data_IF_154043058934
#
_entry.id   IF_154043058934
#
_cell.length_a   1.000
_cell.length_b   1.000
_cell.length_c   1.000
_cell.angle_alpha   90.00
_cell.angle_beta   90.00
_cell.angle_gamma   90.00
#
_symmetry.space_group_name_H-M   'P 1'
#
loop_
_entity.id
_entity.type
_entity.pdbx_description
1 polymer ?
#
# COMPACT_ATOMS: atom_id res chain seq x y z
N UNK A 1 -18.75 41.19 -3.55
CA UNK A 1 -18.91 39.80 -4.48
C UNK A 1 -18.90 38.65 -3.28
N UNK A 2 -20.06 37.96 -2.89
CA UNK A 2 -19.92 36.76 -1.89
C UNK A 2 -19.41 35.48 -3.12
N UNK A 3 -18.09 34.83 -2.33
CA UNK A 3 -17.16 33.92 -2.87
C UNK A 3 -18.60 32.62 -2.51
N UNK A 4 -18.82 31.85 -4.04
CA UNK A 4 -20.10 30.46 -3.76
C UNK A 4 -18.56 29.59 -4.30
N UNK A 5 -18.41 28.90 -3.02
CA UNK A 5 -18.16 27.33 -3.38
C UNK A 5 -18.50 26.81 -4.53
N UNK A 6 -18.35 26.20 -5.62
CA UNK A 6 -19.31 25.33 -6.50
C UNK A 6 -18.93 24.00 -5.62
N UNK A 7 -20.23 23.77 -4.96
CA UNK A 7 -20.81 22.25 -4.99
C UNK A 7 -21.35 21.81 -6.25
N UNK A 8 -20.77 21.64 -7.07
CA UNK A 8 -21.23 21.03 -8.43
C UNK A 8 -20.90 19.41 -8.12
N UNK A 9 -21.80 18.74 -7.88
CA UNK A 9 -21.81 16.78 -7.89
C UNK A 9 -21.29 16.52 -9.21
N UNK A 10 -21.00 15.63 -9.38
CA UNK A 10 -20.71 14.83 -10.32
C UNK A 10 -22.01 14.63 -11.55
N UNK A 11 -23.03 15.33 -12.52
CA UNK A 11 -23.50 15.11 -13.14
C UNK A 11 -22.91 13.83 -13.86
N UNK A 12 -23.59 12.58 -14.20
CA UNK A 12 -23.73 10.98 -14.78
C UNK A 12 -23.73 11.74 -16.64
N UNK A 13 -22.75 11.51 -17.12
CA UNK A 13 -22.85 11.34 -18.77
C UNK A 13 -23.74 10.41 -18.57
N UNK A 14 -24.28 10.53 -20.35
CA UNK A 14 -25.96 10.09 -20.77
C UNK A 14 -25.98 8.58 -20.57
N UNK A 15 -24.97 7.44 -20.67
CA UNK A 15 -24.76 6.48 -20.77
C UNK A 15 -24.12 5.58 -19.28
N UNK A 16 -24.57 6.56 -18.10
CA UNK A 16 -24.73 5.93 -16.79
C UNK A 16 -23.98 4.54 -15.98
N UNK A 17 -23.07 4.32 -16.49
CA UNK A 17 -22.14 3.52 -16.01
C UNK A 17 -20.59 4.01 -15.96
N UNK A 18 -20.44 4.88 -14.79
CA UNK A 18 -18.96 5.24 -14.17
C UNK A 18 -18.27 3.87 -14.01
N UNK A 19 -16.87 3.68 -14.59
CA UNK A 19 -16.32 2.30 -15.00
C UNK A 19 -15.98 2.27 -13.23
N UNK A 20 -15.61 1.63 -12.53
CA UNK A 20 -15.12 1.27 -11.06
C UNK A 20 -13.65 0.46 -11.70
N UNK A 21 -12.56 1.03 -11.23
CA UNK A 21 -11.59 0.63 -10.69
C UNK A 21 -10.48 0.77 -9.85
N UNK A 22 -9.49 -0.56 -9.22
CA UNK A 22 -8.97 -0.19 -7.82
C UNK A 22 -7.37 0.11 -8.44
N UNK A 23 -7.21 -0.05 -10.22
CA UNK A 23 -5.81 0.27 -10.61
C UNK A 23 -6.27 1.32 -11.69
N UNK A 24 -4.98 1.75 -11.56
CA UNK A 24 -4.65 3.12 -12.80
C UNK A 24 -3.68 3.35 -13.08
N UNK A 25 -2.87 3.90 -14.49
CA UNK A 25 -1.98 4.49 -15.07
C UNK A 25 -2.24 6.10 -14.52
N UNK A 26 -0.98 7.02 -14.40
CA UNK A 26 -1.22 8.13 -13.96
C UNK A 26 0.23 8.96 -14.47
N UNK A 27 -0.14 10.41 -14.73
CA UNK A 27 0.88 11.23 -14.41
C UNK A 27 0.74 12.01 -13.22
N UNK A 28 1.83 11.88 -12.83
CA UNK A 28 1.86 13.27 -11.21
C UNK A 28 3.22 13.42 -11.05
N UNK A 29 2.90 15.13 -10.04
CA UNK A 29 3.51 15.60 -9.81
C UNK A 29 4.22 15.44 -8.35
N UNK A 30 5.63 15.07 -7.90
CA UNK A 30 5.79 14.77 -6.19
C UNK A 30 6.03 16.80 -5.80
N UNK A 31 5.14 16.70 -4.84
CA UNK A 31 5.08 17.51 -3.92
C UNK A 31 5.51 17.50 -2.53
N UNK A 32 5.67 16.06 -2.08
CA UNK A 32 6.56 16.06 -0.85
C UNK A 32 7.99 16.37 -0.90
N UNK A 33 8.16 16.91 0.33
CA UNK A 33 9.43 16.90 1.05
C UNK A 33 10.34 15.93 0.83
N UNK A 34 9.59 14.90 1.54
CA UNK A 34 10.96 13.30 1.13
C UNK A 34 10.12 12.83 -0.01
N UNK A 35 11.34 11.94 -0.45
CA UNK A 35 11.24 11.27 -1.61
C UNK A 35 10.17 10.50 -2.01
N UNK A 36 9.20 10.65 -2.70
CA UNK A 36 8.31 9.75 -3.20
C UNK A 36 8.60 8.14 -3.15
N UNK A 37 8.39 7.17 -2.30
CA UNK A 37 8.68 5.52 -2.25
C UNK A 37 7.27 4.33 -2.62
N UNK A 38 7.95 3.82 -3.37
CA UNK A 38 6.74 2.92 -4.28
C UNK A 38 6.59 2.14 -3.04
N UNK A 39 5.24 1.46 -3.58
CA UNK A 39 4.55 0.22 -2.25
C UNK A 39 4.08 1.40 -0.66
N UNK A 40 4.33 2.56 -0.46
CA UNK A 40 4.39 3.32 0.63
C UNK A 40 2.72 3.80 0.38
N UNK A 41 1.94 3.35 1.90
CA UNK A 41 0.53 3.68 1.47
C UNK A 41 0.45 5.35 1.85
N UNK A 42 -0.09 6.08 0.84
CA UNK A 42 -1.30 7.54 1.28
C UNK A 42 -2.14 7.27 1.49
N UNK A 43 -3.02 8.44 1.88
CA UNK A 43 -4.65 8.68 1.06
C UNK A 43 -4.59 9.18 -0.35
N UNK A 44 -5.56 8.92 -1.18
CA UNK A 44 -5.59 9.84 -2.22
C UNK A 44 -6.77 10.05 -1.62
N UNK A 45 -7.20 11.69 -2.67
CA UNK A 45 -8.56 12.43 -3.01
C UNK A 45 -8.83 12.42 -4.32
N UNK A 46 -9.84 11.58 -4.76
CA UNK A 46 -10.06 11.06 -6.53
C UNK A 46 -11.72 11.79 -6.44
N UNK A 47 -12.33 12.77 -7.57
CA UNK A 47 -13.84 12.91 -7.37
C UNK A 47 -14.39 12.80 -6.33
N UNK A 48 -13.84 13.38 -4.94
CA UNK A 48 -14.35 13.75 -3.66
C UNK A 48 -14.41 12.40 -3.07
N UNK A 49 -13.92 11.23 -3.36
CA UNK A 49 -13.83 9.83 -2.66
C UNK A 49 -12.32 10.03 -1.93
N UNK A 50 -12.30 9.94 -0.38
CA UNK A 50 -10.98 9.17 -0.23
C UNK A 50 -10.66 7.81 -0.09
N UNK A 51 -9.64 7.33 -0.42
CA UNK A 51 -8.90 6.02 -0.07
C UNK A 51 -7.83 5.94 0.24
N UNK A 52 -7.28 4.81 0.51
CA UNK A 52 -5.41 4.48 0.15
C UNK A 52 -5.56 3.83 -0.87
N UNK A 53 -3.99 4.17 -1.05
CA UNK A 53 -3.63 4.33 -2.04
C UNK A 53 -1.88 3.98 -2.35
N UNK A 54 -1.29 2.75 -3.31
CA UNK A 54 -0.08 2.91 -3.25
C UNK A 54 0.69 2.68 -4.91
N UNK A 55 1.35 3.18 -4.77
CA UNK A 55 2.20 3.77 -6.09
C UNK A 55 2.80 2.35 -6.37
N UNK A 56 2.50 1.25 -6.97
CA UNK A 56 3.24 0.17 -7.08
C UNK A 56 4.40 -0.12 -8.58
N UNK A 57 4.29 0.92 -9.21
CA UNK A 57 5.44 1.17 -10.38
C UNK A 57 5.69 2.65 -10.54
N UNK A 58 6.32 2.62 -10.28
CA UNK A 58 6.99 4.00 -10.98
C UNK A 58 7.70 3.62 -12.08
N UNK A 59 6.79 3.76 -13.50
CA UNK A 59 7.50 3.10 -14.65
C UNK A 59 8.48 4.15 -15.35
N UNK A 60 8.25 5.56 -15.40
CA UNK A 60 9.76 6.14 -15.61
C UNK A 60 9.32 7.76 -15.06
N UNK A 61 10.36 8.42 -14.55
CA UNK A 61 10.60 10.01 -14.51
C UNK A 61 10.46 10.98 -15.57
N UNK A 62 9.45 12.27 -16.71
CA UNK A 62 10.02 12.45 -17.23
C UNK A 62 10.45 14.03 -16.87
N UNK A 63 11.61 14.28 -17.51
CA UNK A 63 12.07 15.52 -17.81
C UNK A 63 11.41 16.60 -18.01
N UNK A 64 11.09 17.44 -17.56
CA UNK A 64 10.05 18.40 -18.04
C UNK A 64 10.52 19.79 -18.90
N UNK A 65 11.56 20.03 -19.12
CA UNK A 65 12.55 20.90 -20.35
C UNK A 65 12.58 19.91 -21.22
N UNK A 66 13.03 18.49 -21.62
CA UNK A 66 12.67 17.34 -22.92
C UNK A 66 11.74 16.74 -23.13
N UNK A 67 10.98 16.45 -22.17
CA UNK A 67 10.22 15.23 -22.24
C UNK A 67 10.86 14.09 -22.47
N UNK A 68 11.54 13.59 -21.88
CA UNK A 68 12.67 12.31 -22.47
C UNK A 68 11.67 11.85 -20.75
N UNK A 69 11.84 10.25 -21.29
CA UNK A 69 11.72 9.04 -20.05
C UNK A 69 12.92 8.88 -19.56
N UNK A 70 13.11 8.91 -18.46
CA UNK A 70 14.04 8.54 -17.38
C UNK A 70 13.76 7.57 -16.31
N UNK A 71 14.61 6.66 -16.57
CA UNK A 71 14.65 5.29 -15.78
C UNK A 71 14.76 6.04 -13.75
N UNK A 72 13.80 5.97 -13.29
CA UNK A 72 13.57 6.57 -11.94
C UNK A 72 12.63 5.11 -11.02
N UNK A 73 13.17 5.13 -9.19
CA UNK A 73 12.86 4.27 -8.37
C UNK A 73 12.29 5.21 -7.32
N UNK A 74 12.22 6.19 -7.22
CA UNK A 74 11.55 7.53 -6.46
C UNK A 74 11.42 8.63 -6.85
N UNK A 75 10.69 9.81 -6.79
CA UNK A 75 10.40 10.84 -7.31
C UNK A 75 10.68 12.00 -5.81
N UNK A 76 11.62 13.25 -6.53
CA UNK A 76 11.98 14.44 -5.51
C UNK A 76 10.82 15.57 -5.67
N UNK A 77 11.31 16.13 -5.14
CA UNK A 77 10.31 17.34 -4.98
C UNK A 77 10.18 18.00 -6.16
N UNK A 78 9.37 18.40 -6.77
CA UNK A 78 9.08 18.98 -8.15
C UNK A 78 9.02 17.88 -9.26
N UNK A 79 9.42 16.79 -9.31
CA UNK A 79 9.85 15.67 -10.49
C UNK A 79 8.41 14.95 -10.84
N UNK A 80 8.35 15.18 -12.30
CA UNK A 80 7.12 14.32 -12.63
C UNK A 80 7.50 12.79 -12.89
N UNK A 81 6.11 12.20 -12.61
CA UNK A 81 6.54 10.23 -13.02
C UNK A 81 5.01 10.45 -13.63
N UNK A 82 5.38 9.02 -14.65
CA UNK A 82 4.46 8.16 -14.80
C UNK A 82 4.45 6.85 -13.79
N UNK A 83 3.48 6.09 -13.07
CA UNK A 83 3.04 5.45 -12.31
C UNK A 83 1.78 4.92 -12.53
N UNK A 84 2.08 3.50 -12.32
CA UNK A 84 0.64 2.73 -11.64
C UNK A 84 0.51 2.48 -9.97
N UNK A 85 -1.11 2.78 -10.09
CA UNK A 85 -0.94 2.92 -8.90
C UNK A 85 -1.96 1.87 -8.28
N UNK A 86 -2.14 1.63 -7.33
CA UNK A 86 -3.48 0.76 -6.56
C UNK A 86 -4.22 1.17 -5.63
N UNK A 87 -5.31 0.99 -5.79
CA UNK A 87 -6.38 1.56 -4.63
C UNK A 87 -6.20 0.25 -3.26
N UNK A 88 -7.42 0.37 -2.48
CA UNK A 88 -7.51 -0.75 -1.61
C UNK A 88 -8.80 -0.98 -1.65
N UNK A 89 -9.77 -0.22 -2.50
CA UNK A 89 -11.24 -0.76 -2.86
C UNK A 89 -11.00 0.01 -4.09
N UNK A 90 -12.17 -0.86 -4.84
CA UNK A 90 -12.64 0.00 -6.16
C UNK A 90 -13.31 1.36 -5.92
N UNK A 91 -12.99 2.48 -6.86
CA UNK A 91 -13.70 3.47 -6.68
C UNK A 91 -13.65 4.18 -8.27
N UNK A 92 -15.21 4.88 -8.26
CA UNK A 92 -15.36 5.19 -9.80
C UNK A 92 -14.78 6.45 -10.39
N UNK A 93 -14.02 6.59 -11.47
CA UNK A 93 -13.86 7.46 -12.18
C UNK A 93 -13.82 7.43 -13.69
N UNK A 94 -13.84 8.57 -13.70
CA UNK A 94 -13.91 8.89 -15.69
C UNK A 94 -12.68 8.36 -16.63
N UNK A 95 -12.88 7.63 -17.26
CA UNK A 95 -11.57 6.54 -17.86
C UNK A 95 -11.85 7.16 -19.50
N UNK A 96 -13.15 8.47 -19.84
CA UNK A 96 -12.88 9.19 -21.01
C UNK A 96 -12.08 10.41 -20.71
N UNK A 97 -10.72 10.27 -21.64
CA UNK A 97 -9.98 11.54 -21.68
C UNK A 97 -10.61 13.27 -22.56
N UNK A 98 -12.03 13.23 -21.84
CA UNK A 98 -12.21 14.89 -22.02
C UNK A 98 -11.65 15.63 -21.08
N UNK A 99 -11.91 16.97 -21.27
CA UNK A 99 -11.54 18.05 -21.03
C UNK A 99 -11.63 18.46 -19.48
N UNK A 100 -12.26 17.47 -19.02
CA UNK A 100 -12.43 17.74 -17.49
C UNK A 100 -11.60 17.37 -16.42
N UNK A 101 -11.88 17.62 -15.33
CA UNK A 101 -10.41 17.66 -14.49
C UNK A 101 -10.85 16.28 -13.35
N UNK A 102 -12.42 15.64 -13.69
CA UNK A 102 -12.70 14.29 -13.71
C UNK A 102 -11.57 13.04 -13.20
N UNK A 103 -10.44 13.64 -13.42
CA UNK A 103 -9.62 12.60 -13.54
C UNK A 103 -8.60 12.62 -12.89
N UNK A 104 -8.35 13.79 -12.28
CA UNK A 104 -7.72 14.71 -11.43
C UNK A 104 -7.42 14.04 -9.61
N UNK A 105 -6.11 13.90 -8.92
CA UNK A 105 -6.87 13.52 -7.83
C UNK A 105 -5.24 14.03 -6.89
N UNK A 106 -5.45 14.16 -5.94
CA UNK A 106 -4.35 14.85 -4.77
C UNK A 106 -4.02 13.02 -3.89
N UNK A 107 -2.85 12.88 -3.65
CA UNK A 107 -1.83 12.25 -3.21
C UNK A 107 -1.86 13.16 -1.26
N UNK A 108 -1.85 12.08 -0.09
CA UNK A 108 -1.87 12.88 0.84
C UNK A 108 -1.08 11.80 1.64
N UNK A 109 -0.44 12.51 2.51
CA UNK A 109 0.55 12.14 3.76
C UNK A 109 0.08 11.37 5.00
N UNK A 110 0.05 10.03 5.56
CA UNK A 110 -0.71 10.02 6.14
C UNK A 110 -0.67 10.09 7.96
N UNK A 111 0.40 10.71 8.30
CA UNK A 111 1.31 10.86 9.50
C UNK A 111 1.04 12.40 9.57
N UNK A 112 1.69 13.02 8.45
CA UNK A 112 1.25 14.45 8.32
C UNK A 112 0.38 15.28 7.56
N UNK A 113 -0.74 14.60 7.14
CA UNK A 113 -2.05 14.96 6.54
C UNK A 113 -1.65 16.09 5.40
N UNK A 114 -0.15 16.08 4.85
CA UNK A 114 0.22 17.05 4.07
C UNK A 114 -0.20 16.46 2.41
N UNK A 115 -0.63 17.49 1.83
CA UNK A 115 -0.44 17.39 0.51
C UNK A 115 0.98 16.97 -0.41
N UNK A 116 1.40 15.54 -1.02
CA UNK A 116 2.62 14.89 -1.31
C UNK A 116 2.37 15.25 -2.91
N UNK A 117 1.24 15.11 -3.50
CA UNK A 117 1.18 15.14 -5.07
C UNK A 117 0.30 15.74 -5.54
N UNK A 118 -0.05 15.99 -6.66
CA UNK A 118 -1.00 16.11 -7.53
C UNK A 118 -0.86 15.17 -8.88
N UNK A 119 -1.72 14.72 -9.50
CA UNK A 119 -2.00 13.68 -10.80
C UNK A 119 -3.02 13.64 -11.56
N UNK A 120 -2.96 13.17 -12.74
CA UNK A 120 -3.95 12.88 -13.79
C UNK A 120 -4.31 11.35 -14.15
N UNK A 121 -5.34 10.95 -13.80
CA UNK A 121 -5.29 9.37 -14.47
C UNK A 121 -5.32 9.32 -16.43
N UNK A 122 -4.42 8.66 -16.51
CA UNK A 122 -4.04 8.21 -17.85
C UNK A 122 -5.19 7.02 -18.60
N UNK A 123 -5.36 6.15 -17.76
CA UNK A 123 -6.51 4.86 -17.76
C UNK A 123 -6.55 4.15 -16.80
N UNK A 124 -7.50 3.66 -16.47
CA UNK A 124 -8.08 2.35 -15.89
C UNK A 124 -7.04 0.89 -16.01
N UNK A 125 -6.30 0.35 -14.78
CA UNK A 125 -5.66 -0.80 -15.37
C UNK A 125 -6.81 -1.44 -14.78
N UNK A 126 -6.89 -2.31 -16.11
CA UNK A 126 -7.81 -3.76 -15.78
C UNK A 126 -6.81 -4.93 -15.42
N UNK A 127 -6.87 -5.23 -14.09
CA UNK A 127 -6.61 -6.49 -13.77
C UNK A 127 -6.36 -7.94 -14.87
N UNK A 128 -5.88 -8.42 -14.88
CA UNK A 128 -6.06 -9.63 -15.49
C UNK A 128 -7.57 -10.39 -14.56
N UNK A 129 -8.71 -10.67 -15.24
CA UNK A 129 -9.96 -10.54 -14.42
C UNK A 129 -10.13 -12.13 -14.47
N UNK A 130 -8.94 -13.29 -14.62
CA UNK A 130 -9.13 -14.36 -14.81
C UNK A 130 -8.88 -14.83 -12.98
N UNK A 131 -8.53 -13.95 -11.95
CA UNK A 131 -8.09 -14.25 -11.43
C UNK A 131 -9.36 -14.11 -10.01
N UNK A 132 -9.72 -15.28 -9.83
CA UNK A 132 -11.33 -15.06 -8.77
C UNK A 132 -10.66 -15.72 -7.79
N UNK A 133 -10.79 -14.91 -6.73
CA UNK A 133 -10.14 -15.60 -5.46
C UNK A 133 -11.13 -16.94 -5.33
N UNK A 134 -10.46 -18.03 -4.98
CA UNK A 134 -10.75 -19.30 -5.06
C UNK A 134 -10.81 -19.64 -3.73
N UNK A 135 -12.16 -19.55 -3.42
CA UNK A 135 -13.25 -19.94 -2.09
C UNK A 135 -12.62 -21.22 -1.51
N UNK A 136 -11.69 -21.43 -0.51
CA UNK A 136 -11.01 -22.45 0.14
C UNK A 136 -12.36 -23.10 0.91
N UNK A 137 -12.54 -24.31 0.59
CA UNK A 137 -13.77 -25.38 1.61
C UNK A 137 -13.13 -25.23 3.19
N UNK A 138 -12.01 -25.27 3.39
CA UNK A 138 -11.42 -24.69 4.74
C UNK A 138 -11.26 -23.44 5.14
N UNK A 139 -11.80 -22.68 5.83
CA UNK A 139 -11.27 -20.87 5.90
C UNK A 139 -10.85 -20.83 7.38
N UNK A 140 -10.48 -19.89 7.49
CA UNK A 140 -9.88 -19.31 8.94
C UNK A 140 -10.66 -19.70 9.88
N UNK A 141 -11.91 -19.70 9.80
CA UNK A 141 -12.53 -19.96 10.95
C UNK A 141 -12.36 -21.36 11.38
N UNK A 142 -12.37 -22.08 10.45
CA UNK A 142 -12.04 -23.64 10.37
C UNK A 142 -11.06 -23.85 11.42
N UNK A 143 -9.75 -23.49 10.63
CA UNK A 143 -8.64 -23.43 11.27
C UNK A 143 -8.19 -23.18 12.51
N UNK A 144 -9.03 -21.76 12.88
CA UNK A 144 -9.23 -21.32 14.27
C UNK A 144 -9.56 -22.18 14.77
N UNK A 145 -10.59 -22.98 15.24
CA UNK A 145 -11.32 -24.04 15.88
C UNK A 145 -10.46 -24.91 15.82
N UNK A 146 -9.75 -25.70 14.59
CA UNK A 146 -8.96 -26.84 14.44
C UNK A 146 -7.95 -26.70 15.24
N UNK A 147 -7.10 -25.55 15.69
CA UNK A 147 -6.08 -24.98 16.41
C UNK A 147 -6.42 -24.61 17.84
N UNK A 148 -7.54 -24.33 18.54
CA UNK A 148 -7.97 -24.05 19.30
C UNK A 148 -7.48 -22.38 19.76
N UNK A 149 -7.66 -21.60 19.19
CA UNK A 149 -6.94 -20.44 19.00
C UNK A 149 -7.19 -19.28 18.50
N UNK A 150 -7.62 -18.18 18.84
CA UNK A 150 -7.62 -17.06 18.16
C UNK A 150 -6.71 -16.77 17.14
N UNK A 151 -6.29 -17.13 15.56
CA UNK A 151 -4.74 -16.35 14.74
C UNK A 151 -5.27 -14.54 14.78
N UNK A 152 -3.89 -14.26 15.26
CA UNK A 152 -3.41 -13.03 14.85
C UNK A 152 -2.26 -12.52 14.70
N UNK A 153 -1.91 -11.33 14.24
CA UNK A 153 -0.26 -10.86 13.39
C UNK A 153 -0.09 -9.98 15.04
N UNK A 154 1.14 -10.74 16.08
CA UNK A 154 1.44 -9.62 16.92
C UNK A 154 2.74 -8.52 16.27
N UNK A 155 2.68 -7.06 15.94
CA UNK A 155 3.63 -6.71 15.21
C UNK A 155 4.47 -5.55 16.25
N UNK A 156 5.82 -6.19 16.13
CA UNK A 156 6.68 -5.41 17.27
C UNK A 156 6.82 -4.06 16.31
N UNK A 157 7.16 -3.14 16.79
CA UNK A 157 7.85 -2.02 16.54
C UNK A 157 8.75 -1.09 17.02
N UNK A 158 9.64 -0.77 16.72
CA UNK A 158 11.10 0.15 17.40
C UNK A 158 12.31 0.11 16.84
N UNK A 159 12.65 1.13 17.34
CA UNK A 159 14.49 1.18 17.02
C UNK A 159 14.92 -0.20 16.72
N UNK A 160 16.07 0.19 16.09
CA UNK A 160 17.30 -1.37 15.86
C UNK A 160 17.60 -1.37 17.17
N UNK A 161 17.62 -2.73 18.12
CA UNK A 161 18.61 -2.74 19.23
C UNK A 161 17.55 -2.69 20.34
N UNK A 162 16.24 -2.50 20.10
CA UNK A 162 15.27 -1.61 21.30
C UNK A 162 14.95 -3.36 22.05
N UNK A 163 15.29 -4.47 21.61
CA UNK A 163 14.75 -5.93 22.01
C UNK A 163 13.94 -6.19 21.10
N UNK A 164 12.74 -5.91 20.51
CA UNK A 164 12.11 -6.77 19.74
C UNK A 164 12.16 -8.06 19.75
N UNK A 165 13.09 -8.31 18.89
CA UNK A 165 13.68 -9.56 18.36
C UNK A 165 13.48 -10.49 19.91
N UNK A 166 13.73 -10.02 20.81
CA UNK A 166 14.39 -10.74 22.23
C UNK A 166 12.75 -10.60 22.92
N UNK A 167 12.07 -9.83 22.81
CA UNK A 167 10.81 -9.83 23.55
C UNK A 167 10.29 -11.20 22.81
N UNK A 168 9.57 -10.73 21.38
CA UNK A 168 9.27 -11.78 20.56
C UNK A 168 9.82 -13.48 20.53
N UNK A 169 11.07 -13.46 20.72
CA UNK A 169 11.67 -15.17 20.93
C UNK A 169 11.09 -15.49 22.33
N UNK A 170 10.77 -14.34 23.29
CA UNK A 170 10.63 -14.92 24.96
C UNK A 170 8.95 -15.02 25.16
N UNK A 171 8.20 -14.35 24.65
CA UNK A 171 6.85 -14.66 23.91
C UNK A 171 6.66 -15.72 23.05
N UNK A 172 7.01 -15.71 21.92
CA UNK A 172 6.96 -16.97 21.56
C UNK A 172 6.90 -18.19 22.03
N UNK A 173 8.40 -18.81 23.22
CA UNK A 173 8.77 -19.48 23.75
C UNK A 173 7.51 -19.90 24.75
N UNK A 174 6.77 -18.94 25.62
CA UNK A 174 5.87 -19.09 26.21
C UNK A 174 4.70 -19.51 25.73
N UNK A 175 4.04 -19.00 24.23
CA UNK A 175 3.36 -19.46 23.69
C UNK A 175 2.98 -20.69 23.44
N UNK A 176 3.89 -20.95 22.91
CA UNK A 176 4.53 -22.65 22.62
C UNK A 176 4.79 -23.39 24.04
N UNK A 177 4.66 -23.14 24.94
CA UNK A 177 5.03 -24.12 25.98
C UNK A 177 3.63 -24.46 26.93
N UNK A 178 2.71 -23.37 26.41
CA UNK A 178 0.71 -23.26 26.24
C UNK A 178 0.43 -24.23 25.08
N UNK A 179 1.23 -24.58 24.33
CA UNK A 179 0.52 -25.62 23.02
C UNK A 179 -0.05 -24.71 21.98
N UNK A 180 0.38 -23.39 22.18
CA UNK A 180 0.00 -22.49 21.16
C UNK A 180 0.30 -22.82 19.62
N UNK A 181 -0.14 -22.37 18.47
CA UNK A 181 0.93 -22.94 17.28
C UNK A 181 1.55 -21.58 17.03
N UNK A 182 2.37 -21.41 16.49
CA UNK A 182 3.33 -19.55 16.29
C UNK A 182 3.88 -19.70 15.51
N UNK A 183 4.44 -18.61 15.09
CA UNK A 183 5.46 -18.26 14.09
C UNK A 183 6.00 -17.08 14.27
N UNK A 184 7.58 -17.29 14.64
CA UNK A 184 8.00 -15.55 14.20
C UNK A 184 8.85 -15.59 13.31
N UNK A 185 8.63 -14.14 12.37
CA UNK A 185 9.10 -13.72 11.62
C UNK A 185 10.06 -12.21 12.01
N UNK A 186 11.13 -12.84 12.12
CA UNK A 186 12.23 -12.04 12.01
C UNK A 186 12.87 -10.83 10.99
N UNK A 187 13.46 -9.71 10.45
CA UNK A 187 13.93 -8.99 10.17
C UNK A 187 15.31 -9.87 9.21
N UNK A 188 15.91 -10.04 9.95
CA UNK A 188 17.24 -10.63 9.19
C UNK A 188 17.04 -11.66 9.09
N UNK A 189 15.94 -12.79 9.70
CA UNK A 189 15.49 -14.40 8.95
C UNK A 189 15.19 -14.37 7.52
N UNK A 190 14.13 -13.07 7.83
CA UNK A 190 13.10 -12.92 6.25
C UNK A 190 14.21 -12.46 5.21
N UNK A 191 15.42 -11.68 5.61
CA UNK A 191 16.53 -11.30 4.46
C UNK A 191 17.32 -12.52 3.95
N UNK A 192 17.72 -13.35 4.91
CA UNK A 192 18.19 -14.68 3.91
C UNK A 192 17.24 -15.20 3.18
N UNK A 193 16.49 -15.28 3.15
CA UNK A 193 15.18 -15.95 2.23
C UNK A 193 14.36 -14.82 1.29
N UNK A 194 12.93 -14.81 1.75
CA UNK A 194 11.95 -13.67 1.02
C UNK A 194 12.65 -12.21 0.32
N UNK A 195 13.11 -11.95 1.41
CA UNK A 195 13.76 -10.31 0.64
C UNK A 195 15.09 -10.25 0.71
N UNK A 196 15.41 -11.73 0.10
CA UNK A 196 17.02 -11.72 -0.21
C UNK A 196 17.98 -10.63 -1.38
N UNK A 197 16.68 -10.27 -2.60
CA UNK A 197 17.13 -9.12 -3.51
C UNK A 197 17.02 -7.84 -2.51
N UNK A 198 16.59 -7.62 -1.73
CA UNK A 198 16.42 -6.23 -0.82
C UNK A 198 17.32 -6.00 -0.10
N UNK A 199 17.68 -4.60 -0.45
CA UNK A 199 19.16 -3.42 0.70
C UNK A 199 18.52 -3.09 1.41
N UNK A 200 18.67 -1.98 1.74
CA UNK A 200 19.09 -1.27 3.24
C UNK A 200 18.55 0.20 2.73
N UNK A 201 18.00 0.36 1.64
CA UNK A 201 17.59 1.32 1.27
C UNK A 201 15.97 1.95 1.56
N UNK A 202 15.78 3.08 1.64
CA UNK A 202 13.93 3.64 2.36
C UNK A 202 13.18 2.39 1.42
N UNK A 203 12.79 2.15 0.38
CA UNK A 203 12.31 1.63 -0.76
C UNK A 203 12.41 -0.19 -0.84
N UNK A 204 13.70 -0.43 -0.32
CA UNK A 204 13.92 -1.65 -0.18
C UNK A 204 13.23 -2.28 1.54
N UNK A 205 13.14 -1.21 2.22
CA UNK A 205 12.82 -1.37 3.75
C UNK A 205 11.18 -1.48 3.36
N UNK A 206 10.51 -0.75 2.67
CA UNK A 206 8.79 -0.32 2.34
C UNK A 206 8.57 -1.80 1.83
N UNK A 207 9.51 -2.16 1.11
CA UNK A 207 8.90 -3.53 0.16
C UNK A 207 9.36 -4.62 1.02
N UNK A 208 10.15 -4.74 1.67
CA UNK A 208 10.44 -5.42 2.84
C UNK A 208 8.67 -5.93 3.94
N UNK A 209 8.60 -4.71 4.27
CA UNK A 209 7.46 -4.42 5.38
C UNK A 209 6.36 -5.28 4.92
N UNK A 210 6.36 -4.76 3.36
CA UNK A 210 5.49 -5.35 2.65
C UNK A 210 4.53 -6.80 2.24
N UNK A 211 6.15 -7.12 1.87
CA UNK A 211 6.03 -8.83 1.89
C UNK A 211 5.76 -9.41 3.19
N UNK A 212 6.42 -8.98 3.95
CA UNK A 212 6.23 -9.57 5.31
C UNK A 212 4.44 -9.53 6.01
N UNK A 213 4.20 -8.50 5.81
CA UNK A 213 2.75 -8.61 5.86
C UNK A 213 1.49 -9.12 5.34
N UNK A 214 1.49 -9.46 3.94
CA UNK A 214 1.28 -10.73 2.83
C UNK A 214 1.72 -12.06 3.36
N UNK A 215 2.53 -12.31 3.96
CA UNK A 215 2.77 -13.28 4.20
C UNK A 215 2.53 -13.79 6.13
N UNK A 216 2.42 -12.75 6.67
CA UNK A 216 1.88 -12.44 8.45
C UNK A 216 0.51 -12.82 7.93
N UNK A 217 0.12 -12.18 7.23
CA UNK A 217 -1.49 -12.42 6.41
C UNK A 217 -2.30 -13.80 6.39
N UNK A 218 -1.46 -14.28 5.41
CA UNK A 218 -1.34 -15.52 4.90
C UNK A 218 -0.86 -16.78 6.28
N UNK A 219 -0.34 -16.63 6.91
CA UNK A 219 0.03 -17.43 8.28
C UNK A 219 -1.18 -17.15 9.25
N UNK A 220 -1.52 -16.15 9.51
CA UNK A 220 -2.67 -15.98 10.20
C UNK A 220 -4.00 -16.27 9.73
N UNK A 221 -3.94 -16.36 8.47
CA UNK A 221 -5.29 -17.13 7.52
C UNK A 221 -5.34 -18.49 8.16
N UNK A 222 -3.79 -19.25 7.82
CA UNK A 222 -3.70 -21.12 8.63
C UNK A 222 -4.15 -20.98 9.58
N UNK A 223 -4.88 -19.81 10.64
CA UNK A 223 -4.84 -20.30 11.62
C UNK A 223 -3.60 -19.92 12.98
N UNK A 224 -2.32 -19.55 12.62
CA UNK A 224 -1.33 -19.37 13.73
C UNK A 224 -1.56 -17.97 14.59
N UNK A 225 -0.85 -17.90 15.78
CA UNK A 225 -0.20 -16.72 15.97
C UNK A 225 0.84 -16.45 15.82
N UNK A 226 1.38 -15.20 14.81
CA UNK A 226 2.14 -14.39 14.25
C UNK A 226 2.72 -13.47 15.02
N UNK A 227 4.63 -13.96 15.10
CA UNK A 227 4.88 -12.85 15.88
C UNK A 227 5.87 -12.24 15.09
N UNK A 228 5.86 -10.76 14.45
CA UNK A 228 6.54 -10.29 13.53
C UNK A 228 7.26 -8.81 14.15
N UNK A 229 8.59 -9.49 14.22
CA UNK A 229 9.92 -7.97 14.58
C UNK A 229 10.01 -7.25 14.04
N UNK A 230 10.04 -6.01 13.01
CA UNK A 230 10.68 -5.91 12.38
C UNK A 230 11.19 -4.15 13.10
N UNK A 231 12.01 -3.65 12.30
CA UNK A 231 12.25 -1.61 11.47
C UNK A 231 10.77 -1.49 11.03
N UNK A 232 9.96 -0.60 11.43
CA UNK A 232 8.83 0.03 10.53
C UNK A 232 9.13 1.46 11.22
N UNK A 233 9.94 2.00 10.18
CA UNK A 233 10.22 3.32 10.66
C UNK A 233 9.26 4.27 10.19
N UNK A 234 8.56 4.05 9.29
CA UNK A 234 7.30 4.94 8.94
C UNK A 234 5.98 4.51 9.69
N UNK A 235 5.15 5.84 10.21
CA UNK A 235 4.24 5.55 10.82
C UNK A 235 2.71 5.22 10.40
N UNK A 236 3.18 5.14 8.78
CA UNK A 236 2.22 4.87 7.78
C UNK A 236 2.14 3.04 7.53
N UNK A 237 2.92 2.55 7.93
CA UNK A 237 3.19 0.80 7.77
C UNK A 237 2.88 0.38 9.20
N UNK A 238 2.86 1.22 10.32
CA UNK A 238 2.83 0.85 11.83
C UNK A 238 1.14 0.89 11.91
N UNK A 239 0.19 1.51 11.25
CA UNK A 239 -1.58 1.89 10.88
C UNK A 239 -1.83 0.41 10.45
N UNK A 240 -1.10 -0.41 9.32
CA UNK A 240 -1.75 -1.35 8.88
C UNK A 240 -2.38 -2.34 9.65
#
# INVERSE_FOLDING_TARGET
GEYKPLVDGLLPTADGKMATADQFAAHFVWAGHDPMLPERPYLIRLAGIEATVQITDLSYRVDPETLEHLAAKTLILGEIGYCKIALDRAVPFDDDASDDWSSAFTLIDKGENATVGAGVIDFALRRATNIGWFQMKVDKAARAQANEQKPCVLWFTGLSGAGKSTVANLLEQKLHAMGRRTYLLDGDNVRHGLSRDLGFADQDRVENIRRVAEVAKLMADAGLIVLASFISPFQSERQM
#
